data_IF_991854288609
#
_entry.id   IF_991854288609
#
_cell.length_a   1.000
_cell.length_b   1.000
_cell.length_c   1.000
_cell.angle_alpha   90.00
_cell.angle_beta   90.00
_cell.angle_gamma   90.00
#
_symmetry.space_group_name_H-M   'P 1'
#
loop_
_entity.id
_entity.type
_entity.pdbx_description
1 polymer ?
#
# COMPACT_ATOMS: atom_id res chain seq x y z
N UNK A 1 7.18 -17.60 7.15
CA UNK A 1 7.54 -17.78 8.62
C UNK A 1 8.33 -18.44 8.66
N UNK A 2 8.19 -19.69 8.36
CA UNK A 2 9.62 -20.49 8.64
C UNK A 2 10.99 -20.06 8.22
N UNK A 3 11.27 -18.99 6.60
CA UNK A 3 12.29 -18.58 6.22
C UNK A 3 12.94 -17.52 7.37
N UNK A 4 12.13 -16.86 7.98
CA UNK A 4 12.46 -15.82 8.28
C UNK A 4 13.27 -15.91 9.70
N UNK A 5 12.83 -17.00 10.32
CA UNK A 5 12.71 -17.65 11.86
C UNK A 5 13.99 -18.77 11.69
N UNK A 6 14.39 -18.86 10.13
CA UNK A 6 15.87 -19.86 9.78
C UNK A 6 16.97 -18.67 9.76
N UNK A 7 16.65 -17.98 8.95
CA UNK A 7 17.58 -16.37 8.34
C UNK A 7 18.16 -16.15 9.86
N UNK A 8 17.55 -16.22 11.53
CA UNK A 8 17.94 -15.38 12.15
C UNK A 8 18.76 -16.67 13.00
N UNK A 9 18.51 -17.90 12.71
CA UNK A 9 18.98 -19.13 13.13
C UNK A 9 20.59 -19.05 12.62
N UNK A 10 20.38 -19.37 11.40
CA UNK A 10 21.51 -19.35 10.56
C UNK A 10 22.83 -18.16 10.57
N UNK A 11 22.12 -17.15 10.93
CA UNK A 11 23.09 -15.95 11.25
C UNK A 11 23.48 -15.47 12.66
N UNK A 12 22.78 -16.22 13.23
CA UNK A 12 23.25 -16.25 14.66
C UNK A 12 24.14 -17.14 14.93
N UNK A 13 24.25 -18.35 14.24
CA UNK A 13 25.33 -19.82 13.93
C UNK A 13 26.33 -19.39 13.50
N UNK A 14 26.41 -18.53 12.08
CA UNK A 14 27.54 -18.00 11.82
C UNK A 14 28.30 -16.88 12.46
N UNK A 15 27.70 -15.82 12.95
CA UNK A 15 28.18 -14.94 13.98
C UNK A 15 28.24 -15.05 15.45
N UNK A 16 29.13 -16.30 15.71
CA UNK A 16 29.54 -16.69 16.95
C UNK A 16 27.99 -16.47 18.13
N UNK A 17 27.17 -16.68 17.84
CA UNK A 17 26.03 -15.97 19.13
C UNK A 17 25.55 -15.20 19.07
N UNK A 18 25.72 -13.47 17.84
CA UNK A 18 25.49 -12.51 17.86
C UNK A 18 23.56 -12.55 17.24
N UNK A 19 22.52 -11.55 17.71
CA UNK A 19 21.84 -11.55 16.89
C UNK A 19 21.43 -10.59 16.04
N UNK A 20 20.74 -10.83 15.23
CA UNK A 20 20.35 -10.29 13.42
C UNK A 20 19.77 -9.32 13.81
N UNK A 21 20.04 -7.94 14.33
CA UNK A 21 19.18 -6.55 14.16
C UNK A 21 18.92 -6.03 13.05
N UNK A 22 17.28 -6.16 12.55
CA UNK A 22 16.73 -5.53 11.51
C UNK A 22 16.63 -4.11 11.79
N UNK A 23 16.73 -3.44 11.16
CA UNK A 23 16.20 -1.95 10.99
C UNK A 23 15.52 -1.43 10.33
N UNK A 24 15.69 -1.88 9.07
CA UNK A 24 14.49 -1.65 7.78
C UNK A 24 13.94 -3.07 7.58
N UNK A 25 12.61 -2.99 7.13
CA UNK A 25 12.26 -4.01 6.51
C UNK A 25 11.40 -3.37 5.32
N UNK A 26 11.97 -4.01 3.87
CA UNK A 26 11.07 -3.47 2.63
C UNK A 26 10.58 -4.58 2.27
N UNK A 27 8.88 -4.50 1.91
CA UNK A 27 8.23 -5.48 1.79
C UNK A 27 6.85 -5.15 1.54
N UNK A 28 5.66 -6.08 0.96
CA UNK A 28 4.67 -5.54 0.23
C UNK A 28 3.46 -5.08 1.56
N UNK A 29 2.54 -4.20 0.80
CA UNK A 29 1.70 -3.74 1.95
C UNK A 29 0.96 -4.92 2.76
N UNK A 30 1.12 -5.70 2.44
CA UNK A 30 0.21 -7.29 2.90
C UNK A 30 0.28 -7.51 4.71
N UNK A 31 -0.95 -7.51 5.14
CA UNK A 31 -0.81 -7.68 6.60
C UNK A 31 0.22 -8.98 7.21
N UNK A 32 -0.67 -9.77 6.10
CA UNK A 32 0.59 -10.98 6.03
C UNK A 32 1.98 -11.11 6.28
N UNK A 33 2.75 -10.11 5.47
CA UNK A 33 3.76 -10.00 5.42
C UNK A 33 4.68 -9.91 6.93
N UNK A 34 4.16 -8.06 6.98
CA UNK A 34 3.88 -7.61 7.95
C UNK A 34 3.52 -8.24 9.73
N UNK A 35 2.80 -9.05 9.48
CA UNK A 35 2.53 -9.80 10.82
C UNK A 35 3.50 -10.95 10.71
N UNK A 36 3.89 -11.52 10.06
CA UNK A 36 5.19 -12.63 10.03
C UNK A 36 6.44 -12.14 9.97
N UNK A 37 6.90 -10.83 9.66
CA UNK A 37 7.89 -9.93 10.61
C UNK A 37 7.96 -9.87 11.99
N UNK A 38 6.80 -9.06 12.07
CA UNK A 38 6.89 -8.61 13.25
C UNK A 38 6.71 -9.56 14.28
N UNK A 39 6.28 -11.00 14.32
CA UNK A 39 6.56 -12.53 14.81
C UNK A 39 7.81 -12.78 15.00
N UNK A 40 8.74 -12.52 14.00
CA UNK A 40 10.25 -13.24 14.24
C UNK A 40 11.29 -12.10 14.57
N UNK A 41 11.06 -10.59 14.35
CA UNK A 41 12.08 -9.66 14.53
C UNK A 41 11.39 -8.31 15.67
N UNK A 42 10.05 -8.44 15.51
CA UNK A 42 9.26 -7.38 16.45
C UNK A 42 9.43 -7.53 18.19
N UNK A 43 9.85 -8.44 18.67
CA UNK A 43 10.69 -9.01 20.46
C UNK A 43 11.90 -8.23 20.28
N UNK A 44 12.82 -7.75 19.72
CA UNK A 44 14.23 -7.82 20.10
C UNK A 44 14.46 -6.53 18.84
N UNK A 45 14.10 -6.37 17.62
CA UNK A 45 14.43 -5.38 16.64
C UNK A 45 13.26 -4.31 17.32
N UNK A 46 13.43 -3.04 17.10
CA UNK A 46 12.56 -2.05 16.73
C UNK A 46 13.29 -1.74 15.16
N UNK A 47 11.91 -1.73 14.26
CA UNK A 47 12.25 -1.38 12.81
C UNK A 47 11.27 -0.62 11.90
N UNK A 48 11.24 -0.29 11.02
CA UNK A 48 10.08 0.87 10.08
C UNK A 48 10.18 -0.03 8.93
N UNK A 49 9.15 -0.43 8.88
CA UNK A 49 8.36 -1.28 7.82
C UNK A 49 8.09 -0.46 6.45
N UNK A 50 9.16 -0.74 5.55
CA UNK A 50 8.46 0.15 4.38
C UNK A 50 7.75 -0.68 3.30
N UNK A 51 7.25 0.49 2.47
CA UNK A 51 6.05 -0.10 1.22
C UNK A 51 7.56 -0.65 0.16
N UNK A 52 7.72 -2.13 -0.57
CA UNK A 52 8.38 -2.15 -1.55
C UNK A 52 7.75 -1.74 -2.96
N UNK A 53 9.03 -0.28 -3.35
CA UNK A 53 8.89 0.74 -4.22
C UNK A 53 8.58 -0.55 -5.34
N UNK A 54 9.26 -1.47 -5.57
CA UNK A 54 8.79 -2.48 -6.87
C UNK A 54 7.58 -3.31 -6.85
N UNK A 55 6.85 -3.62 -5.47
CA UNK A 55 5.68 -3.62 -5.45
C UNK A 55 4.53 -2.74 -5.64
N UNK A 56 5.07 -1.55 -5.57
CA UNK A 56 3.48 -0.15 -5.79
C UNK A 56 3.90 -0.17 -7.25
N UNK A 57 5.05 -0.30 -8.42
CA UNK A 57 4.79 -0.40 -9.73
C UNK A 57 4.37 -1.41 -10.18
N UNK A 58 4.31 -2.54 -9.57
CA UNK A 58 4.04 -3.86 -10.12
C UNK A 58 2.34 -3.77 -9.98
N UNK A 59 2.06 -3.31 -8.86
CA UNK A 59 0.72 -2.51 -8.94
C UNK A 59 -0.01 -1.47 -9.80
N UNK A 60 0.65 -0.45 -10.06
CA UNK A 60 0.78 0.56 -11.00
C UNK A 60 0.32 0.09 -12.20
N UNK A 61 1.20 -1.16 -12.84
CA UNK A 61 1.82 -1.37 -13.81
C UNK A 61 -0.05 -2.54 -13.94
N UNK A 62 0.02 -2.93 -13.20
CA UNK A 62 -1.37 -3.80 -13.09
C UNK A 62 -2.93 -3.33 -13.63
N UNK A 63 -3.03 -1.92 -12.53
CA UNK A 63 -4.16 -0.97 -12.71
C UNK A 63 -3.55 -0.12 -14.13
N UNK A 64 -2.59 0.12 -14.96
CA UNK A 64 -2.68 1.07 -15.85
C UNK A 64 -2.86 0.06 -17.25
N UNK A 65 -3.37 -1.11 -16.82
CA UNK A 65 -3.07 -2.27 -18.72
C UNK A 65 -4.61 -1.86 -19.38
N UNK A 66 -5.25 -0.75 -19.21
CA UNK A 66 -6.28 -0.76 -20.25
C UNK A 66 -6.76 0.85 -19.92
N UNK A 67 -5.27 1.37 -19.67
CA UNK A 67 -5.23 2.84 -19.89
C UNK A 67 -4.06 3.47 -21.15
N UNK A 68 -4.66 4.31 -21.93
CA UNK A 68 -3.93 4.79 -23.06
C UNK A 68 -2.37 4.56 -22.87
N UNK A 69 -1.49 4.29 -23.37
CA UNK A 69 0.03 4.15 -23.47
C UNK A 69 1.09 5.55 -22.85
N UNK A 70 0.32 6.73 -23.72
CA UNK A 70 0.63 7.97 -22.79
C UNK A 70 0.57 8.21 -22.28
N UNK A 71 -0.76 8.14 -21.14
CA UNK A 71 -1.31 8.37 -19.98
C UNK A 71 -0.18 7.57 -18.71
N UNK A 72 -0.23 6.05 -19.30
CA UNK A 72 0.21 5.28 -18.97
C UNK A 72 2.02 5.28 -18.90
N UNK A 73 2.60 6.05 -19.15
CA UNK A 73 4.03 6.53 -19.62
C UNK A 73 4.19 7.14 -18.34
N UNK A 74 3.12 8.53 -18.41
CA UNK A 74 2.73 9.77 -17.90
C UNK A 74 3.13 9.16 -16.40
N UNK A 75 1.87 8.50 -15.80
CA UNK A 75 1.82 8.11 -14.19
C UNK A 75 3.23 7.46 -14.12
N UNK A 76 3.28 6.57 -14.68
CA UNK A 76 5.01 5.81 -14.63
C UNK A 76 5.64 6.42 -14.42
N UNK A 77 6.08 7.59 -15.13
CA UNK A 77 7.10 9.14 -14.99
C UNK A 77 7.09 9.72 -13.52
N UNK A 78 5.55 10.42 -13.34
CA UNK A 78 4.79 10.60 -12.22
C UNK A 78 5.65 10.00 -10.89
N UNK A 79 5.35 8.62 -10.59
CA UNK A 79 5.55 8.16 -9.66
C UNK A 79 6.94 7.98 -9.54
N UNK A 80 8.14 7.46 -10.46
CA UNK A 80 9.54 7.78 -10.32
C UNK A 80 9.89 9.23 -10.06
N UNK A 81 9.22 10.21 -10.17
CA UNK A 81 10.00 11.55 -9.65
C UNK A 81 9.50 11.45 -8.27
N UNK A 82 8.31 11.39 -7.64
CA UNK A 82 7.65 10.67 -6.43
C UNK A 82 8.85 10.04 -5.52
N UNK A 83 9.07 8.86 -6.10
CA UNK A 83 10.34 8.25 -5.33
C UNK A 83 11.91 8.76 -5.66
N UNK A 84 12.37 9.42 -6.10
CA UNK A 84 13.47 9.62 -6.40
C UNK A 84 13.58 11.52 -5.38
N UNK A 85 12.60 11.91 -4.85
CA UNK A 85 12.21 13.41 -4.26
C UNK A 85 13.29 13.15 -2.94
N UNK A 86 13.70 14.34 -3.13
CA UNK A 86 15.30 14.27 -2.50
C UNK A 86 14.85 15.18 -0.66
N UNK A 87 13.44 15.48 -0.26
CA UNK A 87 13.00 15.15 0.50
C UNK A 87 11.54 15.21 0.88
N UNK A 88 10.71 15.47 2.05
CA UNK A 88 9.72 15.22 1.80
C UNK A 88 8.71 16.54 1.78
N UNK A 89 9.09 17.94 1.93
CA UNK A 89 8.76 18.86 0.98
C UNK A 89 8.56 19.14 -0.66
N UNK A 90 9.93 18.25 -1.22
CA UNK A 90 9.65 18.20 -2.75
C UNK A 90 8.68 17.05 -2.80
N UNK A 91 8.57 16.18 -2.37
CA UNK A 91 7.52 14.90 -2.58
C UNK A 91 6.45 15.56 -2.09
N UNK A 92 6.05 16.19 -1.78
CA UNK A 92 4.56 17.14 -1.31
C UNK A 92 4.50 17.88 -2.33
N UNK A 93 5.21 18.66 -2.58
CA UNK A 93 5.09 19.49 -3.79
C UNK A 93 5.10 18.78 -4.88
N UNK A 94 5.56 17.96 -5.51
CA UNK A 94 5.26 17.18 -6.60
C UNK A 94 4.21 16.33 -6.57
N UNK A 95 3.40 15.92 -5.36
CA UNK A 95 2.31 15.21 -5.27
C UNK A 95 1.25 16.28 -5.80
N UNK A 96 1.32 17.64 -5.03
CA UNK A 96 0.38 18.59 -5.34
C UNK A 96 0.34 18.98 -6.93
N UNK A 97 1.52 19.09 -7.53
CA UNK A 97 1.96 19.34 -8.68
C UNK A 97 1.17 18.12 -10.13
N UNK A 98 1.19 16.68 -9.22
CA UNK A 98 0.49 15.81 -10.23
C UNK A 98 -1.17 15.94 -10.14
N UNK A 99 -1.62 16.20 -8.97
CA UNK A 99 -3.13 16.17 -8.16
C UNK A 99 -3.39 17.29 -9.34
N UNK A 100 -2.78 18.57 -9.44
CA UNK A 100 -3.14 19.69 -10.29
C UNK A 100 -3.38 19.20 -11.58
N UNK A 101 -2.42 18.44 -12.05
CA UNK A 101 -2.82 18.40 -13.37
C UNK A 101 -3.57 17.12 -13.87
N UNK A 102 -3.69 16.16 -13.12
CA UNK A 102 -4.86 15.65 -13.11
C UNK A 102 -6.56 15.22 -13.45
N UNK A 103 -6.46 17.32 -13.38
CA UNK A 103 -7.33 17.74 -12.82
C UNK A 103 -8.45 17.43 -11.50
N UNK A 104 -7.95 17.15 -10.00
CA UNK A 104 -8.33 16.52 -9.04
C UNK A 104 -8.44 18.10 -8.66
N UNK A 105 -9.77 18.85 -8.69
CA UNK A 105 -10.02 20.00 -7.78
C UNK A 105 -9.49 20.10 -6.17
N UNK A 106 -8.90 21.21 -5.72
CA UNK A 106 -8.34 21.77 -4.67
C UNK A 106 -9.32 22.35 -3.99
N UNK A 107 -10.11 22.31 -3.91
CA UNK A 107 -11.74 22.71 -3.17
C UNK A 107 -11.60 21.64 -2.52
N UNK A 108 -12.15 21.94 -0.92
CA UNK A 108 -12.36 21.28 0.26
C UNK A 108 -13.71 20.31 -0.43
N UNK A 109 -13.32 19.20 0.41
CA UNK A 109 -14.17 17.94 0.33
C UNK A 109 -14.67 17.45 -1.27
N UNK A 110 -13.68 16.47 -1.39
CA UNK A 110 -13.97 14.99 -2.28
C UNK A 110 -12.71 14.50 -1.17
N UNK A 111 -12.03 14.80 -0.88
CA UNK A 111 -10.95 14.17 -0.14
C UNK A 111 -11.26 14.00 1.28
N UNK A 112 -11.86 14.53 1.91
CA UNK A 112 -12.43 13.82 3.07
C UNK A 112 -13.60 12.83 3.07
N UNK A 113 -14.39 13.36 1.65
CA UNK A 113 -15.42 11.68 1.68
C UNK A 113 -14.54 10.53 1.11
N UNK A 114 -13.44 11.03 0.39
CA UNK A 114 -12.93 9.62 -0.41
C UNK A 114 -12.40 8.79 0.45
N UNK A 115 -11.62 9.50 2.13
CA UNK A 115 -10.89 9.66 2.88
C UNK A 115 -11.93 8.78 3.92
N UNK A 116 -12.84 9.50 4.10
CA UNK A 116 -14.12 8.82 5.28
C UNK A 116 -14.47 7.38 4.39
N UNK A 117 -14.57 7.25 3.05
CA UNK A 117 -15.24 6.22 2.07
C UNK A 117 -13.75 4.72 2.42
N UNK A 118 -12.55 5.45 2.15
CA UNK A 118 -11.71 4.69 2.52
C UNK A 118 -11.00 4.04 4.33
N UNK A 119 -11.47 4.92 5.27
CA UNK A 119 -11.30 4.97 6.62
C UNK A 119 -12.74 3.75 6.76
N UNK A 120 -13.98 4.35 6.35
CA UNK A 120 -15.61 3.53 6.32
C UNK A 120 -15.23 1.83 5.39
N UNK A 121 -14.18 1.65 4.81
CA UNK A 121 -14.25 0.35 3.98
C UNK A 121 -12.99 -0.26 4.16
N UNK A 122 -12.15 0.32 4.78
CA UNK A 122 -10.18 -0.21 5.62
C UNK A 122 -10.43 -0.56 6.66
N UNK A 123 -10.83 0.27 7.34
CA UNK A 123 -11.05 0.51 8.94
C UNK A 123 -11.60 -0.20 10.04
N UNK A 124 -12.88 -0.03 9.65
CA UNK A 124 -13.92 -0.85 10.62
C UNK A 124 -14.40 -2.30 9.52
N UNK A 125 -13.70 -3.49 9.83
CA UNK A 125 -14.09 -4.47 9.29
C UNK A 125 -15.67 -4.85 10.46
N UNK A 126 -17.10 -5.35 9.33
CA UNK A 126 -17.00 -6.88 9.42
C UNK A 126 -16.66 -7.50 8.15
N UNK A 127 -16.27 -8.64 7.43
CA UNK A 127 -16.48 -9.55 6.78
C UNK A 127 -17.83 -9.90 6.25
N UNK A 128 -18.52 -9.49 5.90
CA UNK A 128 -20.52 -10.21 5.32
C UNK A 128 -19.96 -10.79 4.18
N UNK A 129 -20.38 -12.45 4.35
CA UNK A 129 -20.64 -13.14 3.37
C UNK A 129 -21.20 -12.98 2.28
N UNK A 130 -21.15 -13.35 1.33
CA UNK A 130 -21.22 -12.91 -0.59
C UNK A 130 -22.69 -13.15 -0.65
N UNK A 131 -23.59 -14.12 0.31
CA UNK A 131 -25.05 -14.39 0.36
C UNK A 131 -25.99 -13.17 0.64
N UNK A 132 -25.49 -12.07 1.57
CA UNK A 132 -26.20 -11.36 1.97
C UNK A 132 -26.13 -9.63 0.86
N UNK A 133 -25.20 -9.83 0.35
CA UNK A 133 -25.03 -8.81 -0.97
C UNK A 133 -26.15 -9.14 -1.71
N UNK A 134 -26.51 -9.95 -2.33
CA UNK A 134 -27.47 -10.48 -3.64
C UNK A 134 -28.44 -10.11 -2.99
N UNK A 135 -29.36 -10.39 -1.92
CA UNK A 135 -30.44 -9.43 -1.32
C UNK A 135 -30.55 -7.96 -1.48
N UNK A 136 -29.23 -7.37 -1.45
CA UNK A 136 -29.56 -5.92 -1.15
C UNK A 136 -29.77 -5.58 -2.55
N UNK A 137 -28.75 -5.97 -3.39
CA UNK A 137 -28.87 -5.82 -4.98
C UNK A 137 -30.36 -6.04 -5.68
N UNK A 138 -30.91 -7.09 -5.24
CA UNK A 138 -31.95 -7.49 -6.13
C UNK A 138 -32.83 -6.33 -5.66
N UNK A 139 -33.47 -5.92 -4.38
CA UNK A 139 -34.30 -4.84 -4.08
C UNK A 139 -34.24 -3.27 -4.43
N UNK A 140 -32.97 -3.24 -4.82
CA UNK A 140 -32.38 -1.78 -5.89
C UNK A 140 -32.28 -2.05 -6.93
N UNK A 141 -32.99 -2.90 -7.95
CA UNK A 141 -33.12 -3.02 -9.22
C UNK A 141 -34.69 -2.87 -9.76
N UNK A 142 -35.87 -2.81 -8.92
CA UNK A 142 -37.49 -2.66 -8.55
C UNK A 142 -37.86 -1.48 -9.15
N UNK A 143 -37.37 -0.06 -9.21
CA UNK A 143 -38.00 0.76 -9.76
C UNK A 143 -36.79 1.45 -11.23
N UNK A 144 -37.10 0.68 -12.75
CA UNK A 144 -36.65 1.52 -13.54
C UNK A 144 -38.17 1.78 -14.31
N UNK A 145 -38.91 3.02 -14.29
CA UNK A 145 -39.45 3.55 -15.73
C UNK A 145 -38.88 5.11 -15.86
#
# INVERSE_FOLDING_TARGET
MAALAELRRVFTSVSGGRQLLVKFVMADAEAAQQNAVTRVFGVDCEFVYLMCFYHVMAKVHEKLKDVPEYLSKQVMADIYDLHCADSQDVYDEQVQQIITKCGYATTNNPVEQFNRLIKRDYTLRPKHKIGALFQLLADCCGHQS
#
